data_IF_869805658022
#
_entry.id   IF_869805658022
#
_cell.length_a   1.000
_cell.length_b   1.000
_cell.length_c   1.000
_cell.angle_alpha   90.00
_cell.angle_beta   90.00
_cell.angle_gamma   90.00
#
_symmetry.space_group_name_H-M   'P 1'
#
loop_
_entity.id
_entity.type
_entity.pdbx_description
1 polymer ?
#
# COMPACT_ATOMS: atom_id res chain seq x y z
N UNK A 1 -15.87 6.89 3.53
CA UNK A 1 -15.68 5.45 2.81
C UNK A 1 -14.54 4.59 3.16
N UNK A 2 -14.73 3.35 3.32
CA UNK A 2 -13.56 2.48 3.67
C UNK A 2 -13.85 1.68 2.41
N UNK A 3 -12.42 0.99 2.42
CA UNK A 3 -11.91 0.42 1.07
C UNK A 3 -11.08 -0.74 1.87
N UNK A 4 -11.47 -1.96 1.66
CA UNK A 4 -10.26 -3.12 2.03
C UNK A 4 -9.36 -3.83 0.67
N UNK A 5 -8.13 -3.73 0.95
CA UNK A 5 -7.45 -4.19 -0.60
C UNK A 5 -6.92 -5.38 -0.32
N UNK A 6 -7.08 -6.59 -0.87
CA UNK A 6 -6.64 -7.51 -0.88
C UNK A 6 -5.32 -7.88 -1.77
N UNK A 7 -4.37 -9.02 -1.16
CA UNK A 7 -3.12 -9.93 -2.33
C UNK A 7 -4.02 -11.07 -3.08
N UNK A 8 -4.80 -10.92 -3.83
CA UNK A 8 -5.37 -11.73 -4.76
C UNK A 8 -4.23 -13.13 -5.17
N UNK A 9 -4.40 -13.87 -5.91
CA UNK A 9 -3.91 -14.93 -6.18
C UNK A 9 -3.64 -14.57 -7.94
N UNK A 10 -4.64 -14.03 -8.52
CA UNK A 10 -4.49 -12.93 -9.54
C UNK A 10 -3.66 -12.17 -9.88
N UNK A 11 -2.86 -11.60 -9.05
CA UNK A 11 -2.03 -10.89 -8.70
C UNK A 11 -0.86 -11.17 -9.14
N UNK A 12 0.03 -9.99 -10.33
CA UNK A 12 1.15 -10.55 -10.95
C UNK A 12 2.14 -9.90 -10.16
N UNK A 13 2.05 -8.73 -9.96
CA UNK A 13 2.85 -7.51 -9.05
C UNK A 13 3.86 -8.07 -7.59
N UNK A 14 4.88 -8.99 -7.46
CA UNK A 14 5.05 -9.06 -6.30
C UNK A 14 6.36 -10.07 -6.78
N UNK A 15 7.58 -9.78 -5.54
CA UNK A 15 8.79 -10.41 -5.85
C UNK A 15 8.65 -11.75 -5.78
N UNK A 16 8.80 -12.57 -7.09
CA UNK A 16 8.63 -13.78 -7.17
C UNK A 16 10.04 -14.68 -7.00
N UNK A 17 11.34 -13.92 -6.99
CA UNK A 17 12.77 -14.82 -7.24
C UNK A 17 13.01 -15.44 -5.73
N UNK A 18 13.06 -16.52 -6.01
CA UNK A 18 13.84 -17.14 -4.28
C UNK A 18 12.43 -16.99 -3.55
N UNK A 19 11.43 -16.33 -3.51
CA UNK A 19 10.47 -16.32 -2.76
C UNK A 19 9.44 -17.26 -3.12
N UNK A 20 8.75 -17.47 -1.69
CA UNK A 20 7.41 -18.61 -1.37
C UNK A 20 6.33 -18.13 -1.18
N UNK A 21 4.87 -18.30 -2.02
CA UNK A 21 3.96 -17.64 -1.29
C UNK A 21 3.17 -18.74 -1.13
N UNK A 22 2.12 -18.79 -0.29
CA UNK A 22 0.74 -19.46 0.15
C UNK A 22 -0.47 -18.33 0.76
N UNK A 23 -1.30 -19.12 -0.23
CA UNK A 23 -2.82 -18.44 0.17
C UNK A 23 -3.35 -19.18 1.08
N UNK A 24 -3.91 -18.66 2.04
CA UNK A 24 -4.40 -19.31 3.31
C UNK A 24 -5.82 -19.21 3.22
N UNK A 25 -6.89 -19.40 2.37
CA UNK A 25 -8.37 -19.28 2.39
C UNK A 25 -8.88 -18.82 3.09
N UNK A 26 -8.44 -20.27 4.48
CA UNK A 26 -9.48 -20.41 5.32
C UNK A 26 -9.46 -18.80 6.33
N UNK A 27 -8.38 -17.96 6.65
CA UNK A 27 -8.09 -17.33 7.21
C UNK A 27 -8.07 -15.77 6.43
N UNK A 28 -7.66 -15.91 5.26
CA UNK A 28 -7.81 -14.84 4.71
C UNK A 28 -5.99 -14.00 4.69
N UNK A 29 -5.49 -14.81 4.91
CA UNK A 29 -4.39 -14.30 4.60
C UNK A 29 -3.26 -15.09 3.63
N UNK A 30 -2.03 -13.92 3.47
CA UNK A 30 -0.92 -14.91 2.55
C UNK A 30 0.20 -14.64 3.00
N UNK A 31 0.83 -15.49 3.47
CA UNK A 31 1.94 -15.77 3.48
C UNK A 31 3.17 -15.79 2.76
N UNK A 32 4.40 -14.75 2.64
CA UNK A 32 5.03 -14.53 1.78
C UNK A 32 6.47 -14.76 2.74
N UNK A 33 7.42 -15.28 2.30
CA UNK A 33 8.70 -15.70 2.84
C UNK A 33 9.50 -15.43 1.82
N UNK A 34 10.39 -14.13 1.95
CA UNK A 34 11.90 -14.80 1.35
C UNK A 34 13.47 -14.11 2.18
N UNK A 35 14.17 -15.14 2.34
CA UNK A 35 15.41 -14.27 3.33
C UNK A 35 16.67 -13.78 2.39
N UNK A 36 16.45 -13.50 0.74
CA UNK A 36 17.79 -13.07 0.24
C UNK A 36 16.86 -11.72 -0.42
N UNK A 37 15.57 -11.28 0.20
CA UNK A 37 15.26 -9.99 -1.07
C UNK A 37 16.30 -8.84 -0.09
N UNK A 38 16.69 -8.04 -0.84
CA UNK A 38 17.13 -7.01 -0.31
C UNK A 38 16.49 -5.64 0.42
N UNK A 39 16.83 -5.09 1.75
CA UNK A 39 16.29 -3.72 1.69
C UNK A 39 15.82 -3.00 0.36
N UNK A 40 14.98 -2.44 0.72
CA UNK A 40 14.14 -1.51 -0.25
C UNK A 40 13.72 -2.06 -0.87
N UNK A 41 13.74 -3.19 -1.64
CA UNK A 41 13.03 -3.65 -2.51
C UNK A 41 11.42 -4.20 -2.61
N UNK A 42 10.78 -4.13 -3.39
CA UNK A 42 9.46 -4.04 -3.10
C UNK A 42 8.72 -5.24 -3.37
N UNK A 43 8.09 -5.66 -1.85
CA UNK A 43 8.15 -7.32 -1.72
C UNK A 43 6.25 -7.24 -2.63
N UNK A 44 5.56 -6.62 -2.66
CA UNK A 44 4.18 -6.69 -3.53
C UNK A 44 3.67 -4.81 -3.73
N UNK A 45 2.82 -4.96 -4.90
CA UNK A 45 2.38 -3.15 -5.54
C UNK A 45 1.32 -3.38 -6.12
N UNK A 46 0.21 -2.71 -5.45
CA UNK A 46 -1.30 -2.68 -5.61
C UNK A 46 -1.28 -1.49 -6.91
N UNK A 47 -2.09 -0.95 -7.44
CA UNK A 47 -2.08 -0.27 -8.72
C UNK A 47 -3.47 0.26 -8.71
N UNK A 48 -3.75 1.67 -8.71
CA UNK A 48 -5.39 2.24 -8.89
C UNK A 48 -5.56 2.07 -10.34
N UNK A 49 -4.72 2.05 -11.40
CA UNK A 49 -5.28 2.06 -12.47
C UNK A 49 -4.68 0.97 -13.72
N UNK A 50 -5.19 0.18 -14.55
CA UNK A 50 -4.63 -1.26 -15.15
C UNK A 50 -4.06 -0.59 -16.47
N UNK A 51 -3.79 0.55 -16.34
CA UNK A 51 -3.67 1.26 -17.98
C UNK A 51 -2.48 0.52 -18.80
N UNK A 52 -1.88 -0.25 -17.95
CA UNK A 52 -0.78 -1.68 -18.68
C UNK A 52 -1.68 -2.63 -19.21
N UNK A 53 -1.38 -2.82 -20.75
CA UNK A 53 -1.90 -3.23 -21.86
C UNK A 53 -1.95 -4.69 -22.11
N UNK A 54 -2.05 -5.29 -20.63
CA UNK A 54 -1.58 -6.92 -19.99
C UNK A 54 -2.30 -7.30 -19.30
N UNK A 55 -3.19 -6.23 -18.29
CA UNK A 55 -4.07 -6.70 -17.15
C UNK A 55 -5.25 -6.62 -17.47
N UNK A 56 -6.09 -7.57 -17.90
CA UNK A 56 -7.32 -7.75 -17.82
C UNK A 56 -8.36 -7.49 -16.49
N UNK A 57 -8.76 -6.66 -16.32
CA UNK A 57 -10.35 -6.72 -15.19
C UNK A 57 -10.05 -6.51 -14.07
N UNK A 58 -9.83 -6.12 -13.11
CA UNK A 58 -9.61 -5.61 -11.72
C UNK A 58 -8.87 -4.70 -11.33
N UNK A 59 -9.18 -3.70 -10.94
CA UNK A 59 -8.37 -2.69 -10.02
C UNK A 59 -8.52 -3.25 -8.87
N UNK A 60 -7.00 -2.90 -8.23
CA UNK A 60 -6.95 -3.65 -7.18
C UNK A 60 -6.41 -2.55 -6.31
N UNK A 61 -6.96 -1.38 -6.52
CA UNK A 61 -7.42 0.16 -5.32
C UNK A 61 -8.46 0.96 -5.79
N UNK A 62 -9.29 1.56 -5.08
CA UNK A 62 -10.12 2.19 -5.45
C UNK A 62 -9.61 3.54 -5.69
N UNK A 63 -10.99 4.52 -6.72
CA UNK A 63 -10.71 5.64 -7.16
C UNK A 63 -10.47 6.24 -5.97
N UNK A 64 -9.74 7.32 -5.70
CA UNK A 64 -9.37 8.46 -4.87
C UNK A 64 -10.03 9.72 -5.06
N UNK A 65 -10.56 10.42 -4.03
CA UNK A 65 -11.11 12.27 -5.09
C UNK A 65 -9.84 12.78 -4.29
N UNK A 66 -9.56 13.64 -5.82
CA UNK A 66 -8.33 14.77 -5.81
C UNK A 66 -8.75 15.65 -4.48
N UNK A 67 -7.12 15.42 -3.92
CA UNK A 67 -7.31 16.60 -3.15
C UNK A 67 -7.80 16.00 -1.43
N UNK A 68 -8.42 15.11 -1.54
CA UNK A 68 -8.96 14.64 -0.12
C UNK A 68 -7.83 14.01 0.62
N UNK A 69 -8.06 13.62 2.15
CA UNK A 69 -6.94 13.08 2.74
C UNK A 69 -8.24 11.76 2.98
N UNK A 70 -6.92 10.63 3.22
CA UNK A 70 -7.09 8.99 3.55
C UNK A 70 -5.61 8.80 4.35
N UNK A 71 -6.28 7.68 5.23
CA UNK A 71 -5.54 7.24 6.14
C UNK A 71 -5.15 5.84 5.44
N UNK A 72 -4.42 5.00 5.75
CA UNK A 72 -3.96 3.91 5.05
C UNK A 72 -3.49 3.05 6.39
N UNK A 73 -4.29 2.11 6.34
CA UNK A 73 -3.72 0.91 7.47
C UNK A 73 -3.26 -0.04 7.24
N UNK A 74 -1.98 -1.01 7.04
CA UNK A 74 -2.08 -2.42 6.99
C UNK A 74 -1.94 -3.45 8.03
N UNK A 75 -2.86 -4.47 7.55
CA UNK A 75 -2.88 -5.51 8.88
C UNK A 75 -2.12 -6.89 8.49
N UNK A 76 -0.97 -6.79 9.02
CA UNK A 76 -0.15 -7.47 8.28
C UNK A 76 1.04 -7.95 9.69
N UNK A 77 1.28 -9.29 9.93
CA UNK A 77 2.43 -9.48 10.73
C UNK A 77 3.67 -9.44 10.07
N UNK A 78 5.45 -9.37 10.50
CA UNK A 78 6.22 -9.58 9.61
C UNK A 78 7.33 -9.93 10.88
N UNK A 79 8.00 -11.01 10.34
CA UNK A 79 9.47 -11.33 11.07
C UNK A 79 10.87 -11.10 10.41
N UNK A 80 11.84 -10.94 10.82
CA UNK A 80 11.93 -10.75 12.37
C UNK A 80 11.85 -9.30 13.40
N UNK A 81 11.29 -8.81 12.50
CA UNK A 81 10.73 -7.24 12.87
C UNK A 81 9.82 -6.54 12.54
N UNK A 82 8.44 -5.85 13.02
CA UNK A 82 7.80 -5.37 12.38
C UNK A 82 8.12 -4.08 11.86
N UNK A 83 8.26 -3.92 10.57
CA UNK A 83 8.97 -3.90 9.34
C UNK A 83 8.66 -3.33 8.11
N UNK A 84 7.27 -3.73 7.86
CA UNK A 84 6.51 -3.62 6.78
C UNK A 84 6.52 -2.19 6.31
N UNK A 85 7.18 -1.37 5.59
CA UNK A 85 7.28 -0.09 4.90
C UNK A 85 5.88 -0.18 3.80
N UNK A 86 5.37 0.87 4.37
CA UNK A 86 3.88 1.36 3.12
C UNK A 86 4.80 2.75 1.95
N UNK A 87 5.03 2.13 0.87
CA UNK A 87 5.02 3.44 -0.04
C UNK A 87 4.05 3.68 -1.04
N UNK A 88 3.83 4.63 -0.94
CA UNK A 88 2.17 5.41 -1.77
C UNK A 88 3.06 6.12 -2.88
N UNK A 89 2.61 5.90 -4.11
CA UNK A 89 3.54 6.72 -5.27
C UNK A 89 2.02 7.28 -6.07
N UNK A 90 2.54 8.76 -6.54
CA UNK A 90 1.28 9.07 -7.01
C UNK A 90 1.71 9.55 -8.43
N UNK A 91 0.98 9.00 -9.50
CA UNK A 91 1.13 9.49 -10.98
C UNK A 91 0.02 10.47 -11.72
N UNK A 92 0.94 11.23 -12.45
CA UNK A 92 -0.16 11.72 -13.52
C UNK A 92 -1.01 10.78 -14.34
N UNK A 93 -1.27 11.39 -15.37
CA UNK A 93 -2.03 10.81 -16.60
C UNK A 93 -1.23 10.18 -17.74
N UNK A 94 0.03 11.11 -17.60
CA UNK A 94 1.00 10.61 -18.51
C UNK A 94 2.21 9.60 -18.13
N UNK A 95 1.50 8.74 -16.81
CA UNK A 95 2.31 8.11 -15.79
C UNK A 95 3.74 8.64 -15.35
N UNK A 96 3.81 9.93 -14.77
CA UNK A 96 5.12 10.53 -14.84
C UNK A 96 4.99 10.23 -12.96
N UNK A 97 5.91 10.29 -12.26
CA UNK A 97 5.72 10.29 -10.96
C UNK A 97 6.00 11.94 -10.68
N UNK A 98 3.83 12.43 -9.57
CA UNK A 98 3.88 13.33 -8.99
C UNK A 98 4.62 13.34 -7.68
N UNK A 99 4.77 12.33 -7.05
CA UNK A 99 6.00 12.45 -5.60
C UNK A 99 5.42 11.19 -4.90
N UNK A 100 6.30 10.93 -3.65
CA UNK A 100 6.00 9.42 -2.75
C UNK A 100 6.39 9.92 -1.46
N UNK A 101 5.34 9.42 -0.92
CA UNK A 101 5.48 9.16 0.22
C UNK A 101 5.41 7.14 1.51
N UNK A 102 6.48 7.79 2.12
CA UNK A 102 6.38 6.18 3.30
C UNK A 102 5.74 6.65 4.60
N UNK A 103 5.30 5.53 4.89
CA UNK A 103 4.83 5.49 6.04
C UNK A 103 5.09 3.92 6.43
N UNK A 104 5.71 4.03 8.28
CA UNK A 104 6.84 3.20 8.86
C UNK A 104 5.81 2.42 9.89
N UNK A 105 5.00 2.83 10.06
CA UNK A 105 3.97 2.15 11.30
C UNK A 105 2.84 1.59 11.65
N UNK A 106 2.54 0.72 10.02
CA UNK A 106 2.00 0.01 9.50
C UNK A 106 0.32 1.20 9.03
N UNK A 107 0.09 1.79 10.15
CA UNK A 107 -0.76 2.60 9.72
C UNK A 107 0.09 4.32 9.37
N UNK A 108 -0.92 5.02 8.89
CA UNK A 108 -0.21 6.70 8.52
C UNK A 108 -1.58 7.44 7.14
N UNK A 109 -1.09 8.78 7.26
CA UNK A 109 -2.05 9.75 6.58
C UNK A 109 -1.25 10.21 5.38
N UNK A 110 -1.87 10.70 4.47
CA UNK A 110 -1.94 11.02 3.40
C UNK A 110 -2.94 11.65 2.61
N UNK A 111 -2.33 12.95 1.30
CA UNK A 111 -3.08 13.21 0.85
C UNK A 111 -3.43 13.22 -0.60
N UNK A 112 -4.27 12.64 -1.27
CA UNK A 112 -4.35 12.32 -2.83
C UNK A 112 -4.28 13.65 -3.71
N UNK A 113 -3.01 13.33 -4.01
CA UNK A 113 -2.65 15.29 -5.09
C UNK A 113 -3.86 15.66 -6.37
N UNK A 114 -4.12 16.77 -5.74
CA UNK A 114 -5.21 17.03 -6.94
C UNK A 114 -4.63 17.06 -8.87
N UNK A 115 -3.50 16.79 -8.73
CA UNK A 115 -3.19 16.50 -10.05
C UNK A 115 -3.15 15.07 -10.35
N UNK A 116 -3.31 14.34 -9.45
CA UNK A 116 -3.14 12.79 -9.51
C UNK A 116 -4.45 12.18 -10.44
N UNK A 117 -4.03 11.45 -11.09
CA UNK A 117 -4.91 10.95 -12.28
C UNK A 117 -4.55 8.98 -11.25
N UNK A 118 -3.59 8.12 -11.06
CA UNK A 118 -3.52 7.17 -10.65
C UNK A 118 -2.49 6.93 -9.51
N UNK A 119 -2.37 6.01 -8.19
CA UNK A 119 -1.48 5.79 -7.52
C UNK A 119 -1.09 4.37 -7.66
N UNK A 120 0.10 3.73 -6.94
CA UNK A 120 0.23 2.82 -6.38
C UNK A 120 0.29 2.83 -4.66
N UNK A 121 0.30 1.66 -4.02
CA UNK A 121 0.95 0.92 -2.98
C UNK A 121 1.74 -0.06 -2.75
N UNK A 122 2.73 0.14 -2.52
CA UNK A 122 3.65 -0.93 -2.29
C UNK A 122 4.00 -1.21 -0.64
N UNK A 123 4.02 -2.43 -0.69
CA UNK A 123 5.21 -3.04 0.69
C UNK A 123 6.81 -2.83 0.16
N UNK A 124 7.35 -2.10 0.65
CA UNK A 124 8.99 -2.54 0.96
C UNK A 124 9.22 -3.49 1.91
N UNK A 125 10.46 -4.32 1.73
CA UNK A 125 11.08 -4.70 2.33
C UNK A 125 12.01 -3.91 2.99
N UNK A 126 12.04 -4.12 4.51
CA UNK A 126 13.12 -3.24 5.40
C UNK A 126 13.78 -4.39 6.12
N UNK A 127 14.30 -5.35 6.14
CA UNK A 127 14.40 -6.88 6.69
C UNK A 127 13.77 -7.58 6.99
N UNK A 128 12.82 -7.69 6.40
CA UNK A 128 11.34 -8.87 6.30
C UNK A 128 11.94 -9.72 5.99
N UNK A 129 11.99 -11.26 6.42
CA UNK A 129 12.23 -12.33 5.95
C UNK A 129 10.64 -12.94 5.55
N UNK A 130 9.51 -12.47 6.54
CA UNK A 130 8.34 -13.63 6.50
C UNK A 130 7.49 -12.32 6.69
N UNK A 131 6.47 -12.31 5.81
CA UNK A 131 5.10 -11.56 5.95
C UNK A 131 3.87 -12.63 5.82
N UNK A 132 3.08 -11.97 6.77
CA UNK A 132 1.79 -12.97 6.89
C UNK A 132 0.85 -11.64 6.56
N UNK A 133 0.60 -11.10 5.38
CA UNK A 133 -0.42 -10.26 4.94
C UNK A 133 -1.92 -10.47 4.91
N UNK A 134 -3.08 -9.53 5.55
CA UNK A 134 -4.14 -9.62 5.33
C UNK A 134 -4.75 -8.55 4.53
N UNK A 135 -4.46 -7.62 4.87
CA UNK A 135 -5.18 -6.78 3.86
C UNK A 135 -4.50 -4.97 4.33
N UNK A 136 -4.93 -4.48 3.33
CA UNK A 136 -4.66 -2.31 3.14
C UNK A 136 -6.56 -2.39 3.59
N UNK A 137 -6.34 -1.34 4.53
CA UNK A 137 -7.73 -0.33 4.48
C UNK A 137 -7.50 0.78 4.09
N UNK A 138 -8.08 1.62 3.30
CA UNK A 138 -7.87 2.80 2.96
C UNK A 138 -9.17 3.45 3.43
N UNK A 139 -8.92 4.63 4.17
CA UNK A 139 -10.73 5.61 4.93
C UNK A 139 -10.46 6.86 4.52
N UNK A 140 -11.33 7.50 4.17
CA UNK A 140 -12.00 8.56 3.85
C UNK A 140 -12.02 8.99 5.14
N UNK A 141 -11.70 10.48 5.87
CA UNK A 141 -12.03 11.24 6.84
C UNK A 141 -12.24 13.02 6.53
N UNK A 142 -13.06 13.42 7.16
CA UNK A 142 -12.78 14.82 7.05
C UNK A 142 -12.23 15.22 7.87
N UNK A 143 -10.67 15.97 7.81
CA UNK A 143 -9.68 16.46 8.76
C UNK A 143 -10.31 17.85 9.03
N UNK A 144 -11.05 17.32 10.22
CA UNK A 144 -12.10 18.40 11.65
C UNK A 144 -10.44 18.87 11.94
N UNK A 145 -10.96 20.44 11.23
CA UNK A 145 -9.45 21.31 11.84
C UNK A 145 -9.82 21.12 13.37
N UNK A 146 -8.14 20.71 13.58
CA UNK A 146 -8.02 21.01 15.28
C UNK A 146 -7.87 22.29 14.88
N UNK A 147 -8.37 23.40 16.22
CA UNK A 147 -7.88 24.53 16.11
C UNK A 147 -6.89 24.40 16.79
N UNK A 148 -6.10 25.54 16.17
CA UNK A 148 -4.45 25.43 16.85
C UNK A 148 -4.77 26.45 18.55
N UNK A 149 -4.91 25.59 19.04
CA UNK A 149 -5.37 25.67 20.55
C UNK A 149 -3.99 26.43 21.47
N UNK A 150 -3.82 27.55 20.96
CA UNK A 150 -3.16 29.03 21.69
C UNK A 150 -1.59 28.05 22.49
N UNK A 151 -1.27 28.81 21.62
CA UNK A 151 -0.08 29.59 22.78
C UNK A 151 -0.52 30.46 24.07
N UNK A 152 0.17 29.53 25.05
CA UNK A 152 0.19 30.12 25.96
C UNK A 152 1.12 29.17 27.20
N UNK A 153 2.31 29.88 27.94
CA UNK A 153 2.37 31.11 28.01
C UNK A 153 4.08 31.16 28.47
#
# INVERSE_FOLDING_TARGET
>A
MKFEVKWSPEMMDYYKHGSTIEYLDSNNIVRFNNTMLSPGATIVKWISNSNYQGRRGFLELPLLERGKAYQVKLDAESAPKPSALLKITFYTRAQEIIGTQLIADSEGDFTYPKKAYAYSIEILNNGIKELSFKSIVLSSYSKEREPLSRRNK
#
